data_IF_483126110320
#
_entry.id   IF_483126110320
#
_cell.length_a   1.000
_cell.length_b   1.000
_cell.length_c   1.000
_cell.angle_alpha   90.00
_cell.angle_beta   90.00
_cell.angle_gamma   90.00
#
_symmetry.space_group_name_H-M   'P 1'
#
loop_
_entity.id
_entity.type
_entity.pdbx_description
1 polymer ?
#
# COMPACT_ATOMS: atom_id res chain seq x y z
N UNK A 1 10.38 -7.56 -13.86
CA UNK A 1 10.79 -7.89 -15.03
C UNK A 1 9.51 -7.76 -16.23
N UNK A 2 9.63 -7.65 -16.78
CA UNK A 2 8.57 -7.34 -18.36
C UNK A 2 8.28 -8.81 -18.65
N UNK A 3 6.70 -9.38 -18.89
CA UNK A 3 6.23 -10.62 -19.31
C UNK A 3 5.38 -10.00 -20.44
N UNK A 4 5.03 -11.24 -20.90
CA UNK A 4 3.33 -11.00 -22.01
C UNK A 4 2.33 -11.84 -20.52
N UNK A 5 0.99 -11.50 -21.16
CA UNK A 5 0.02 -11.71 -20.15
C UNK A 5 -0.31 -13.43 -19.96
N UNK A 6 0.15 -13.79 -20.82
CA UNK A 6 -0.08 -15.31 -21.26
C UNK A 6 1.04 -16.28 -20.44
N UNK A 7 2.16 -15.60 -20.16
CA UNK A 7 3.21 -15.78 -19.23
C UNK A 7 3.03 -15.41 -17.75
N UNK A 8 2.40 -14.65 -17.67
CA UNK A 8 2.34 -13.97 -16.08
C UNK A 8 2.03 -15.40 -14.62
N UNK A 9 1.05 -16.09 -14.98
CA UNK A 9 0.87 -17.44 -13.95
C UNK A 9 1.96 -18.63 -14.31
N UNK A 10 2.39 -18.58 -15.05
CA UNK A 10 4.00 -19.22 -14.81
C UNK A 10 5.13 -18.83 -14.29
N UNK A 11 5.76 -17.66 -15.25
CA UNK A 11 6.60 -17.13 -14.69
C UNK A 11 6.33 -16.49 -12.59
N UNK A 12 5.21 -15.89 -12.45
CA UNK A 12 4.28 -16.07 -11.32
C UNK A 12 4.78 -17.43 -10.23
N UNK A 13 4.41 -18.37 -10.50
CA UNK A 13 4.79 -19.87 -9.98
C UNK A 13 6.31 -19.89 -9.77
N UNK A 14 7.49 -20.22 -10.98
CA UNK A 14 8.55 -19.73 -10.90
C UNK A 14 9.05 -19.07 -9.96
N UNK A 15 8.96 -17.31 -10.01
CA UNK A 15 9.26 -17.23 -8.64
C UNK A 15 8.75 -17.00 -7.49
N UNK A 16 8.03 -18.12 -7.16
CA UNK A 16 7.62 -18.21 -5.89
C UNK A 16 8.21 -19.68 -5.47
N UNK A 17 8.63 -20.61 -6.50
CA UNK A 17 9.72 -21.57 -6.38
C UNK A 17 11.02 -21.07 -6.05
N UNK A 18 11.31 -19.88 -6.41
CA UNK A 18 12.82 -19.25 -6.05
C UNK A 18 12.47 -18.40 -4.47
N UNK A 19 11.47 -18.64 -3.92
CA UNK A 19 11.45 -18.12 -2.84
C UNK A 19 11.17 -16.15 -2.48
N UNK A 20 10.33 -15.75 -3.63
CA UNK A 20 9.86 -14.65 -3.47
C UNK A 20 9.04 -14.55 -1.99
N UNK A 21 8.84 -13.33 -1.44
CA UNK A 21 8.06 -12.95 -0.39
C UNK A 21 6.72 -12.09 -1.08
N UNK A 22 6.70 -11.81 -2.09
CA UNK A 22 5.49 -11.06 -3.05
C UNK A 22 5.59 -11.12 -4.44
N UNK A 23 4.45 -10.91 -4.87
CA UNK A 23 4.86 -10.02 -6.31
C UNK A 23 3.64 -9.20 -6.72
N UNK A 24 4.23 -7.68 -6.96
CA UNK A 24 3.05 -6.98 -7.73
C UNK A 24 3.57 -7.24 -8.93
N UNK A 25 1.83 -7.14 -9.57
CA UNK A 25 1.58 -6.71 -11.19
C UNK A 25 1.00 -5.35 -11.79
N UNK A 26 2.71 -4.61 -12.73
CA UNK A 26 2.13 -3.68 -13.23
C UNK A 26 1.71 -3.95 -14.34
N UNK A 27 0.20 -3.62 -14.71
CA UNK A 27 -0.43 -3.44 -15.79
C UNK A 27 0.22 -2.51 -16.89
N UNK A 28 0.75 -2.74 -17.94
CA UNK A 28 0.78 -2.07 -19.18
C UNK A 28 0.45 -2.54 -20.61
N UNK A 29 -0.80 -3.09 -20.37
CA UNK A 29 -2.00 -3.27 -21.22
C UNK A 29 -1.35 -4.84 -22.20
N UNK A 30 -0.37 -4.48 -22.60
CA UNK A 30 -0.53 -5.92 -23.69
C UNK A 30 0.97 -7.17 -22.95
N UNK A 31 1.17 -6.11 -21.78
CA UNK A 31 2.57 -6.68 -21.42
C UNK A 31 2.23 -6.72 -19.85
N UNK A 32 3.08 -7.14 -18.93
CA UNK A 32 2.59 -7.31 -17.60
C UNK A 32 4.34 -6.65 -16.89
N UNK A 33 4.35 -6.15 -16.10
CA UNK A 33 5.47 -6.25 -14.84
C UNK A 33 5.50 -6.65 -13.76
N UNK A 34 6.14 -7.94 -13.75
CA UNK A 34 5.95 -8.40 -12.18
C UNK A 34 7.23 -7.84 -11.06
N UNK A 35 6.85 -7.08 -10.11
CA UNK A 35 7.67 -7.04 -8.97
C UNK A 35 7.96 -7.59 -8.10
N UNK A 36 9.19 -8.34 -8.29
CA UNK A 36 9.28 -9.91 -7.18
C UNK A 36 10.29 -9.38 -5.91
N UNK A 37 9.34 -9.44 -4.93
CA UNK A 37 10.42 -9.09 -3.49
C UNK A 37 10.77 -10.36 -3.24
N UNK A 38 12.45 -9.92 -2.86
CA UNK A 38 13.28 -10.99 -1.75
C UNK A 38 13.78 -10.36 -0.71
N UNK A 39 14.09 -11.44 -0.07
CA UNK A 39 14.68 -10.92 1.51
C UNK A 39 16.10 -10.41 1.17
N UNK A 40 16.86 -10.52 -0.11
CA UNK A 40 18.11 -9.70 0.06
C UNK A 40 18.29 -9.70 -1.36
N UNK A 41 18.86 -8.70 -1.73
CA UNK A 41 19.28 -8.24 -3.38
C UNK A 41 20.22 -9.48 -4.26
N UNK A 42 21.08 -10.76 -3.35
CA UNK A 42 21.30 -12.00 -3.59
C UNK A 42 20.57 -12.61 -3.84
N UNK A 43 19.66 -12.91 -2.94
CA UNK A 43 18.62 -14.33 -3.37
C UNK A 43 17.72 -13.54 -5.00
N UNK A 44 17.77 -11.85 -4.80
CA UNK A 44 16.98 -11.74 -6.06
C UNK A 44 17.77 -11.63 -7.39
N UNK A 45 19.15 -11.49 -7.13
CA UNK A 45 20.13 -11.75 -8.59
C UNK A 45 20.09 -13.34 -8.84
N UNK A 46 20.22 -14.07 -7.74
CA UNK A 46 20.14 -15.40 -8.01
C UNK A 46 18.62 -16.44 -8.44
N UNK A 47 18.10 -15.47 -8.22
CA UNK A 47 16.53 -16.10 -9.12
C UNK A 47 16.06 -15.69 -10.15
N UNK A 48 16.95 -14.07 -10.58
CA UNK A 48 17.05 -13.51 -12.09
C UNK A 48 17.84 -14.56 -12.94
N UNK A 49 19.01 -14.87 -12.50
CA UNK A 49 19.94 -15.91 -13.22
C UNK A 49 19.46 -17.18 -13.20
N UNK A 50 18.72 -17.66 -12.72
CA UNK A 50 17.86 -18.88 -12.82
C UNK A 50 16.91 -18.97 -13.25
N UNK A 51 16.04 -18.00 -13.81
CA UNK A 51 14.92 -18.01 -14.44
C UNK A 51 15.73 -17.05 -16.07
N UNK A 52 16.54 -17.36 -16.26
CA UNK A 52 17.21 -16.93 -17.44
C UNK A 52 16.89 -15.81 -18.16
N UNK A 53 15.80 -14.62 -17.57
CA UNK A 53 15.35 -13.59 -18.03
C UNK A 53 15.74 -12.09 -17.43
N UNK A 54 16.38 -11.22 -17.91
CA UNK A 54 17.24 -10.05 -17.99
C UNK A 54 15.96 -9.24 -16.61
N UNK A 55 16.07 -9.11 -15.50
CA UNK A 55 15.83 -7.98 -14.55
C UNK A 55 16.76 -6.63 -13.74
N UNK A 56 15.52 -6.18 -13.64
CA UNK A 56 16.79 -5.09 -12.98
C UNK A 56 16.51 -5.54 -11.11
N UNK A 57 17.53 -5.29 -10.75
CA UNK A 57 17.37 -5.92 -9.03
C UNK A 57 17.81 -4.47 -8.46
N UNK A 58 16.79 -4.00 -7.47
CA UNK A 58 16.78 -2.97 -6.86
C UNK A 58 17.01 -3.31 -5.50
N UNK A 59 17.87 -2.73 -4.51
CA UNK A 59 17.91 -2.71 -2.75
C UNK A 59 16.75 -1.88 -2.53
N UNK A 60 15.80 -2.23 -1.53
CA UNK A 60 14.90 -1.33 -0.89
C UNK A 60 15.10 -1.51 0.58
N UNK A 61 15.40 0.22 1.38
CA UNK A 61 15.08 -0.01 2.32
C UNK A 61 13.79 -0.45 3.44
N UNK A 62 13.83 -1.53 4.43
CA UNK A 62 13.11 -2.09 4.98
C UNK A 62 12.43 -0.97 5.38
N UNK A 63 11.12 -0.40 5.67
CA UNK A 63 10.44 0.34 6.30
C UNK A 63 9.70 1.82 5.38
N UNK A 64 10.55 1.91 4.53
CA UNK A 64 9.85 3.38 3.90
C UNK A 64 8.92 3.08 3.45
N UNK A 65 8.05 2.52 3.26
CA UNK A 65 7.13 1.95 2.49
C UNK A 65 5.96 1.99 2.91
N UNK A 66 6.04 1.54 4.51
CA UNK A 66 4.71 1.74 5.47
C UNK A 66 4.34 2.77 5.76
N UNK A 67 4.76 3.61 6.05
CA UNK A 67 3.98 4.66 6.53
C UNK A 67 4.00 6.46 6.10
N UNK A 68 4.54 6.45 5.00
CA UNK A 68 4.48 7.56 4.25
C UNK A 68 2.91 7.75 4.03
N UNK A 69 1.94 6.77 3.53
CA UNK A 69 0.48 7.48 3.54
C UNK A 69 -0.06 8.41 4.62
N UNK A 70 0.68 8.25 5.73
CA UNK A 70 0.33 9.03 6.94
C UNK A 70 0.34 10.60 6.98
N UNK A 71 1.64 10.58 6.34
CA UNK A 71 2.00 11.95 6.47
C UNK A 71 0.72 12.79 5.49
N UNK A 72 -0.01 12.01 4.58
CA UNK A 72 -1.03 12.44 3.78
C UNK A 72 -3.09 12.07 5.13
N UNK A 73 -2.50 11.87 5.80
CA UNK A 73 -3.58 11.61 7.16
C UNK A 73 -4.19 12.80 7.11
N UNK A 74 -5.26 13.30 6.64
CA UNK A 74 -6.11 14.44 7.22
C UNK A 74 -7.00 14.46 8.58
N UNK A 75 -7.20 15.36 9.47
CA UNK A 75 -8.17 15.71 10.24
C UNK A 75 -9.38 16.08 9.53
N UNK A 76 -10.55 15.74 9.74
CA UNK A 76 -11.52 15.77 8.93
C UNK A 76 -12.95 16.18 10.11
N UNK A 77 -13.68 17.65 10.12
CA UNK A 77 -14.52 17.68 10.56
C UNK A 77 -15.88 17.12 10.14
N UNK A 78 -16.84 16.71 11.55
CA UNK A 78 -18.00 16.26 10.98
C UNK A 78 -19.56 16.85 11.57
N UNK A 79 -19.68 17.70 11.49
CA UNK A 79 -20.66 19.04 11.63
C UNK A 79 -19.82 20.04 12.66
N UNK A 80 -20.73 20.19 13.67
CA UNK A 80 -20.09 21.43 14.67
C UNK A 80 -19.50 20.89 15.76
N UNK A 81 -19.55 19.84 16.23
CA UNK A 81 -19.04 18.93 17.52
C UNK A 81 -18.23 18.28 17.33
N UNK A 82 -18.05 16.97 16.43
CA UNK A 82 -17.20 16.10 16.30
C UNK A 82 -15.56 16.03 15.29
N UNK A 83 -14.79 15.93 15.68
CA UNK A 83 -13.76 16.00 15.20
C UNK A 83 -13.07 14.43 14.44
N UNK A 84 -13.09 13.96 13.23
CA UNK A 84 -12.29 12.87 13.90
C UNK A 84 -10.97 13.01 12.85
N UNK A 85 -9.62 12.38 13.76
CA UNK A 85 -8.49 12.20 13.99
C UNK A 85 -7.67 10.87 13.74
N UNK A 86 -6.89 10.94 12.75
CA UNK A 86 -5.35 9.98 13.25
C UNK A 86 -4.90 9.54 14.70
N UNK A 87 -4.89 8.95 15.35
CA UNK A 87 -4.33 8.81 17.02
C UNK A 87 -2.94 9.65 16.66
N UNK A 88 -2.20 9.36 15.79
CA UNK A 88 -1.04 10.02 15.73
C UNK A 88 -0.58 11.23 15.40
N UNK A 89 -1.77 12.16 15.46
CA UNK A 89 -2.20 13.39 14.94
C UNK A 89 -2.52 14.34 16.49
N UNK A 90 -1.17 15.12 16.76
CA UNK A 90 -1.68 15.85 18.39
C UNK A 90 -2.56 17.34 17.90
N UNK A 91 -3.32 17.50 19.01
CA UNK A 91 -4.08 18.81 18.42
C UNK A 91 -4.15 19.41 19.60
N UNK A 92 -4.18 20.59 19.83
CA UNK A 92 -4.17 21.65 21.10
C UNK A 92 -5.27 22.44 21.42
N UNK A 93 -6.43 21.74 20.65
CA UNK A 93 -7.89 22.10 21.27
C UNK A 93 -8.78 21.87 21.84
N UNK A 94 -9.39 22.20 23.04
CA UNK A 94 -10.25 21.53 24.00
C UNK A 94 -11.19 21.90 23.65
N UNK A 95 -12.09 21.75 22.51
CA UNK A 95 -13.92 21.87 23.01
C UNK A 95 -14.36 20.98 21.78
N UNK A 96 -13.82 20.26 21.25
CA UNK A 96 -14.72 19.09 20.47
C UNK A 96 -14.52 17.83 20.83
N UNK A 97 -15.51 17.14 20.61
CA UNK A 97 -15.54 15.56 21.13
C UNK A 97 -14.84 15.18 20.14
N UNK A 98 -13.93 14.17 20.25
CA UNK A 98 -12.89 13.70 19.41
C UNK A 98 -13.66 12.26 19.26
N UNK A 99 -13.75 11.71 18.14
CA UNK A 99 -13.82 10.33 17.45
C UNK A 99 -12.29 9.72 17.16
N UNK A 100 -11.55 9.14 17.95
CA UNK A 100 -10.41 8.36 17.32
C UNK A 100 -10.24 7.67 16.25
N UNK A 101 -10.22 7.61 15.10
CA UNK A 101 -10.13 6.37 14.06
C UNK A 101 -8.55 6.03 13.45
N UNK A 102 -8.61 4.75 13.09
CA UNK A 102 -7.37 4.25 12.49
C UNK A 102 -8.09 3.95 11.18
N UNK A 103 -7.46 5.14 10.15
CA UNK A 103 -7.54 4.76 8.84
C UNK A 103 -6.62 4.01 8.43
N UNK A 104 -7.49 2.55 7.89
CA UNK A 104 -7.28 1.79 7.04
C UNK A 104 -8.07 0.56 6.93
N UNK A 105 -7.94 -0.73 7.01
CA UNK A 105 -8.94 -1.88 6.51
C UNK A 105 -10.27 -1.54 6.69
N UNK A 106 -10.76 -0.75 7.04
CA UNK A 106 -11.89 -0.28 7.58
C UNK A 106 -12.92 0.54 6.96
N UNK A 107 -14.25 0.74 6.27
CA UNK A 107 -14.33 2.04 5.46
C UNK A 107 -15.21 2.78 6.79
N UNK A 108 -15.12 3.94 6.91
CA UNK A 108 -15.84 4.92 8.09
C UNK A 108 -14.72 5.71 8.38
N UNK A 109 -13.41 5.83 7.73
CA UNK A 109 -12.06 7.18 8.07
C UNK A 109 -12.68 8.40 7.82
N UNK A 110 -14.10 9.14 7.40
CA UNK A 110 -14.34 10.25 7.35
C UNK A 110 -14.04 10.84 5.62
N UNK A 111 -12.94 10.10 5.26
CA UNK A 111 -12.09 10.76 4.50
C UNK A 111 -13.17 10.71 2.78
N UNK A 112 -14.42 9.78 2.96
CA UNK A 112 -15.14 10.02 1.69
C UNK A 112 -16.70 10.39 2.10
N UNK A 113 -17.15 11.24 1.14
CA UNK A 113 -18.08 12.02 1.47
C UNK A 113 -19.49 11.54 2.08
N UNK A 114 -19.46 10.22 1.93
CA UNK A 114 -20.73 9.28 2.29
C UNK A 114 -21.17 9.62 4.22
N UNK A 115 -19.66 9.15 4.29
CA UNK A 115 -19.22 8.99 6.32
C UNK A 115 -19.53 10.86 6.66
N UNK A 116 -19.15 11.61 6.13
CA UNK A 116 -19.37 13.12 6.02
C UNK A 116 -20.73 13.42 6.25
N UNK A 117 -21.75 12.66 5.65
CA UNK A 117 -22.87 13.05 5.88
C UNK A 117 -24.46 12.31 7.25
N UNK A 118 -23.43 11.21 7.09
CA UNK A 118 -23.41 10.58 8.90
C UNK A 118 -23.49 10.93 9.87
N UNK A 119 -22.70 11.97 10.06
CA UNK A 119 -22.63 13.41 11.15
C UNK A 119 -23.58 14.21 11.02
N UNK A 120 -23.81 14.52 9.73
CA UNK A 120 -24.53 16.06 8.96
C UNK A 120 -26.07 15.88 9.51
N UNK A 121 -26.84 15.11 10.00
CA UNK A 121 -28.25 15.28 10.29
C UNK A 121 -28.48 14.93 11.98
N UNK A 122 -28.48 16.01 12.11
CA UNK A 122 -29.90 17.16 12.89
C UNK A 122 -29.27 18.17 13.14
#
# INVERSE_FOLDING_TARGET
MTVTRDEVDTISGELWQLGTLGIEEVDAGTTVTLLAGFNSAISADDAAKQLKRFAVVEEFGSGDYLDPWRDFASIYRAGNRFVVKPPWVVTSQTQANWSVDRPGRSFGSGSHPPTRLAFGST
#
